data_IF_836531952075
#
_entry.id   IF_836531952075
#
_cell.length_a   1.000
_cell.length_b   1.000
_cell.length_c   1.000
_cell.angle_alpha   90.00
_cell.angle_beta   90.00
_cell.angle_gamma   90.00
#
_symmetry.space_group_name_H-M   'P 1'
#
loop_
_entity.id
_entity.type
_entity.pdbx_description
1 polymer ?
#
# COMPACT_ATOMS: atom_id res chain seq x y z
N UNK A 1 27.09 -28.81 -5.43
CA UNK A 1 25.64 -28.85 -4.52
C UNK A 1 24.91 -27.64 -4.32
N UNK A 2 24.19 -26.79 -4.95
CA UNK A 2 23.12 -25.48 -4.44
C UNK A 2 23.05 -25.42 -3.21
N UNK A 3 23.55 -24.35 -2.33
CA UNK A 3 22.81 -24.65 -1.14
C UNK A 3 21.44 -24.31 -0.97
N UNK A 4 20.41 -24.46 -0.18
CA UNK A 4 19.41 -24.02 -0.09
C UNK A 4 18.92 -23.15 -0.37
N UNK A 5 17.10 -22.54 -0.59
CA UNK A 5 16.83 -21.25 -1.14
C UNK A 5 17.07 -20.57 0.28
N UNK A 6 17.82 -19.36 0.97
CA UNK A 6 17.44 -18.81 1.99
C UNK A 6 17.82 -17.32 1.34
N UNK A 7 17.24 -16.66 1.87
CA UNK A 7 17.12 -15.12 1.93
C UNK A 7 18.73 -14.83 2.93
N UNK A 8 19.57 -14.55 2.75
CA UNK A 8 20.66 -14.15 2.86
C UNK A 8 20.73 -12.39 3.12
N UNK A 9 21.24 -12.03 4.41
CA UNK A 9 20.86 -10.71 4.82
C UNK A 9 22.05 -10.37 5.86
N UNK A 10 22.40 -9.78 5.52
CA UNK A 10 23.96 -9.07 6.69
C UNK A 10 23.64 -8.58 7.43
N UNK A 11 24.79 -8.30 8.44
CA UNK A 11 24.55 -7.95 9.65
C UNK A 11 23.51 -9.11 10.84
N UNK A 12 24.27 -10.41 11.15
CA UNK A 12 24.26 -10.46 12.53
C UNK A 12 24.64 -9.73 13.48
N UNK A 13 23.80 -10.28 14.29
CA UNK A 13 23.98 -9.80 15.83
C UNK A 13 25.92 -10.12 16.30
N UNK A 14 25.75 -11.85 15.75
CA UNK A 14 27.72 -12.09 16.44
C UNK A 14 28.86 -11.39 15.49
N UNK A 15 28.10 -10.77 14.44
CA UNK A 15 29.37 -10.23 13.47
C UNK A 15 29.34 -8.46 13.10
N UNK A 16 28.56 -8.04 14.57
CA UNK A 16 28.69 -6.54 14.86
C UNK A 16 30.01 -6.13 15.29
N UNK A 17 30.53 -5.16 14.72
CA UNK A 17 31.91 -4.46 14.80
C UNK A 17 31.83 -3.73 15.78
N UNK A 18 33.06 -3.69 16.53
CA UNK A 18 32.84 -2.86 17.92
C UNK A 18 32.57 -1.65 18.11
N UNK A 19 32.35 -0.78 16.62
CA UNK A 19 32.01 0.24 16.88
C UNK A 19 30.09 0.45 16.78
N UNK A 20 29.86 -0.67 16.19
CA UNK A 20 28.44 -0.70 16.52
C UNK A 20 27.71 -1.22 17.82
N UNK A 21 28.80 -2.08 18.49
CA UNK A 21 28.40 -2.48 19.54
C UNK A 21 28.44 -1.54 21.05
N UNK A 22 29.62 -0.41 20.47
CA UNK A 22 29.53 0.27 21.25
C UNK A 22 27.86 1.55 21.40
N UNK A 23 27.31 1.71 20.43
CA UNK A 23 26.11 2.01 20.42
C UNK A 23 24.96 1.82 21.17
N UNK A 24 24.89 0.25 21.05
CA UNK A 24 24.44 -0.72 22.05
C UNK A 24 24.91 -0.51 23.47
N UNK A 25 26.19 -0.52 23.74
CA UNK A 25 26.83 -0.34 25.22
C UNK A 25 26.17 0.88 25.76
N UNK A 26 26.31 2.05 24.84
CA UNK A 26 25.77 3.13 25.40
C UNK A 26 24.32 3.39 25.28
N UNK A 27 23.46 2.89 24.79
CA UNK A 27 21.89 3.39 24.68
C UNK A 27 21.26 3.03 25.68
N UNK A 28 21.95 2.48 27.13
CA UNK A 28 21.35 2.74 28.37
C UNK A 28 21.40 4.45 29.08
N UNK A 29 22.35 4.62 28.78
CA UNK A 29 22.27 6.20 28.88
C UNK A 29 21.81 7.09 28.02
N UNK A 30 21.88 6.71 26.72
CA UNK A 30 21.03 7.86 25.51
C UNK A 30 20.30 6.69 24.42
N UNK A 31 19.28 7.02 24.66
CA UNK A 31 18.52 6.09 23.67
C UNK A 31 18.27 6.20 22.54
N UNK A 32 18.64 7.43 22.28
CA UNK A 32 19.02 7.86 20.57
C UNK A 32 20.03 6.81 19.77
N UNK A 33 21.06 6.85 20.75
CA UNK A 33 22.15 5.93 19.99
C UNK A 33 21.42 4.88 19.95
N UNK A 34 20.54 3.91 20.65
CA UNK A 34 19.78 2.87 19.95
C UNK A 34 19.07 2.49 18.73
N UNK A 35 18.44 3.97 18.94
CA UNK A 35 17.71 3.86 17.56
C UNK A 35 18.38 4.34 15.97
N UNK A 36 19.59 4.92 16.13
CA UNK A 36 20.78 4.81 15.48
C UNK A 36 21.26 3.86 15.02
N UNK A 37 21.96 2.81 16.13
CA UNK A 37 21.97 1.32 15.75
C UNK A 37 21.33 0.67 15.16
N UNK A 38 19.89 0.38 15.37
CA UNK A 38 19.03 0.03 14.84
C UNK A 38 18.30 0.67 13.16
N UNK A 39 18.80 1.75 12.71
CA UNK A 39 18.58 2.39 11.69
C UNK A 39 20.05 2.09 10.92
N UNK A 40 21.22 2.11 11.18
CA UNK A 40 22.33 1.65 10.56
C UNK A 40 22.09 -0.02 10.29
N UNK A 41 21.94 -0.91 11.06
CA UNK A 41 21.41 -2.47 10.74
C UNK A 41 20.32 -2.13 9.96
N UNK A 42 19.73 -1.91 9.36
CA UNK A 42 17.94 -2.13 9.01
C UNK A 42 18.81 -1.43 7.31
N UNK A 43 19.62 -0.37 7.19
CA UNK A 43 20.36 -0.51 6.22
C UNK A 43 21.18 -0.87 5.75
N UNK A 44 22.20 -1.59 6.67
CA UNK A 44 23.07 -2.40 6.02
C UNK A 44 22.25 -3.84 5.72
N UNK A 45 21.23 -4.34 6.46
CA UNK A 45 19.96 -5.69 5.68
C UNK A 45 19.51 -5.69 4.45
N UNK A 46 19.27 -4.17 4.17
CA UNK A 46 18.85 -3.21 3.18
C UNK A 46 19.54 -3.47 1.67
N UNK A 47 21.00 -2.86 2.23
CA UNK A 47 21.93 -2.81 0.83
C UNK A 47 22.83 -3.89 0.51
N UNK A 48 22.29 -5.42 1.66
CA UNK A 48 23.08 -6.59 1.48
C UNK A 48 21.69 -7.82 1.00
N UNK A 49 20.60 -7.51 0.85
CA UNK A 49 19.34 -8.27 0.53
C UNK A 49 19.63 -8.46 -0.79
N UNK A 50 20.23 -9.66 -1.19
CA UNK A 50 20.73 -10.45 -2.05
C UNK A 50 19.33 -11.04 -2.36
N UNK A 51 18.66 -10.60 -3.57
CA UNK A 51 17.28 -11.41 -3.91
C UNK A 51 17.79 -12.33 -4.95
N UNK A 52 17.90 -13.68 -3.87
CA UNK A 52 17.84 -14.91 -4.88
C UNK A 52 16.33 -15.41 -5.00
N UNK A 53 15.25 -15.19 -6.28
CA UNK A 53 14.50 -15.14 -6.34
C UNK A 53 14.81 -15.91 -7.60
N UNK A 54 13.82 -16.79 -8.03
CA UNK A 54 13.77 -17.64 -9.50
C UNK A 54 13.41 -16.49 -10.43
N UNK A 55 14.19 -15.41 -11.08
CA UNK A 55 13.75 -15.83 -12.53
C UNK A 55 14.48 -17.31 -12.95
N UNK A 56 13.65 -18.19 -13.20
CA UNK A 56 13.93 -19.31 -14.14
C UNK A 56 14.44 -18.07 -15.10
N UNK A 57 15.84 -18.82 -15.43
CA UNK A 57 16.65 -18.45 -16.75
C UNK A 57 15.69 -19.49 -18.15
N UNK A 58 14.40 -18.96 -18.05
CA UNK A 58 13.82 -18.90 -19.45
C UNK A 58 14.51 -17.84 -20.00
N UNK A 59 15.26 -17.69 -21.05
CA UNK A 59 15.61 -16.81 -21.88
C UNK A 59 13.90 -15.76 -21.83
N UNK A 60 14.55 -14.66 -21.51
CA UNK A 60 13.69 -13.33 -21.91
C UNK A 60 13.86 -13.63 -23.41
N UNK A 61 12.53 -14.14 -23.65
CA UNK A 61 12.11 -14.24 -24.83
C UNK A 61 12.24 -12.89 -25.14
N UNK A 62 12.95 -12.38 -26.31
CA UNK A 62 12.74 -10.60 -26.44
C UNK A 62 11.68 -10.78 -27.66
N UNK A 63 10.51 -10.53 -26.66
CA UNK A 63 9.56 -10.62 -27.50
C UNK A 63 9.78 -9.56 -28.77
N UNK A 64 10.39 -9.81 -29.52
CA UNK A 64 10.58 -9.00 -31.05
C UNK A 64 8.60 -8.72 -32.10
N UNK A 65 8.44 -9.35 -30.99
CA UNK A 65 6.06 -9.46 -31.83
C UNK A 65 6.10 -8.47 -30.10
N UNK A 66 5.58 -7.25 -29.94
CA UNK A 66 4.89 -6.53 -28.72
C UNK A 66 3.82 -8.10 -29.24
N UNK A 67 3.60 -8.85 -27.63
CA UNK A 67 2.77 -9.39 -27.76
C UNK A 67 0.96 -8.71 -27.19
N UNK A 68 1.06 -8.30 -28.37
CA UNK A 68 -0.61 -8.08 -28.67
C UNK A 68 -1.28 -9.08 -27.78
N UNK A 69 -1.46 -8.89 -26.66
CA UNK A 69 -3.10 -9.75 -25.79
C UNK A 69 -3.74 -9.13 -26.06
N UNK A 70 -4.91 -9.88 -26.99
CA UNK A 70 -5.80 -9.38 -27.09
C UNK A 70 -6.71 -8.63 -25.68
N UNK A 71 -6.85 -7.29 -26.08
CA UNK A 71 -7.38 -6.36 -25.17
C UNK A 71 -8.40 -7.26 -24.23
N UNK A 72 -8.13 -8.17 -23.25
CA UNK A 72 -9.32 -8.96 -22.61
C UNK A 72 -10.14 -8.31 -21.77
N UNK A 73 -11.37 -8.69 -21.38
CA UNK A 73 -11.89 -7.82 -21.13
C UNK A 73 -11.61 -7.28 -19.65
N UNK A 74 -11.36 -5.91 -19.60
CA UNK A 74 -10.34 -5.07 -18.73
C UNK A 74 -11.15 -5.40 -17.23
N UNK A 75 -10.74 -6.23 -16.28
CA UNK A 75 -11.10 -6.74 -15.28
C UNK A 75 -11.88 -5.48 -14.75
N UNK A 76 -12.48 -5.52 -13.26
CA UNK A 76 -12.66 -4.33 -12.00
C UNK A 76 -11.50 -3.89 -11.70
N UNK A 77 -11.47 -2.70 -11.46
CA UNK A 77 -10.22 -1.37 -10.44
C UNK A 77 -11.31 -2.04 -9.43
N UNK A 78 -10.06 -1.94 -7.93
CA UNK A 78 -10.27 -1.78 -6.77
C UNK A 78 -9.75 -1.04 -6.31
N UNK A 79 -9.92 -0.49 -5.56
CA UNK A 79 -8.98 0.33 -4.90
C UNK A 79 -9.20 0.29 -3.27
N UNK A 80 -7.97 -0.21 -2.43
CA UNK A 80 -8.33 -0.29 -0.87
C UNK A 80 -7.54 1.17 -0.21
N UNK A 81 -7.93 1.64 0.63
CA UNK A 81 -8.04 3.73 1.01
C UNK A 81 -8.31 3.58 2.58
N UNK A 82 -6.70 3.30 3.08
CA UNK A 82 -6.37 3.55 3.97
C UNK A 82 -7.17 4.81 4.71
N UNK A 83 -7.73 5.18 5.76
CA UNK A 83 -8.61 6.11 6.44
C UNK A 83 -7.82 6.41 7.77
N UNK A 84 -7.37 5.73 8.09
CA UNK A 84 -6.62 5.75 9.76
C UNK A 84 -6.36 7.06 9.95
N UNK A 85 -5.82 7.32 11.31
CA UNK A 85 -5.14 8.70 11.60
C UNK A 85 -4.50 8.89 10.72
N UNK A 86 -3.07 8.14 10.55
CA UNK A 86 -2.12 8.18 10.18
C UNK A 86 -2.26 9.52 8.63
N UNK A 87 -3.85 9.26 8.26
CA UNK A 87 -4.03 10.10 6.71
C UNK A 87 -3.97 11.69 7.32
N UNK A 88 -4.38 11.76 8.06
CA UNK A 88 -5.25 13.17 8.50
C UNK A 88 -4.32 14.72 8.05
N UNK A 89 -4.72 15.39 7.48
CA UNK A 89 -4.49 16.84 6.59
C UNK A 89 -3.98 16.33 5.07
N UNK A 90 -2.91 17.02 5.12
CA UNK A 90 -2.23 16.48 3.57
C UNK A 90 -2.14 15.19 2.77
N UNK A 91 -2.41 14.50 3.59
CA UNK A 91 -2.12 13.05 3.49
C UNK A 91 -3.57 12.57 2.63
N UNK A 92 -4.38 12.88 3.41
CA UNK A 92 -6.12 12.85 3.22
C UNK A 92 -6.43 13.50 2.16
N UNK A 93 -6.09 14.34 1.51
CA UNK A 93 -6.36 15.67 0.29
C UNK A 93 -5.43 14.44 -0.59
N UNK A 94 -4.28 14.08 -0.46
CA UNK A 94 -3.87 13.22 -1.72
C UNK A 94 -4.27 12.00 -2.06
N UNK A 95 -4.84 11.50 -0.87
CA UNK A 95 -5.26 10.48 -0.91
C UNK A 95 -6.89 10.23 -1.96
N UNK A 96 -7.61 11.31 -1.51
CA UNK A 96 -8.83 11.68 -2.40
C UNK A 96 -8.55 11.71 -4.26
N UNK A 97 -7.58 12.90 -4.06
CA UNK A 97 -7.04 13.19 -5.27
C UNK A 97 -6.97 11.82 -6.44
N UNK A 98 -6.26 11.11 -5.74
CA UNK A 98 -5.66 9.81 -6.24
C UNK A 98 -7.00 8.74 -6.77
N UNK A 99 -7.89 8.60 -5.56
CA UNK A 99 -9.18 7.94 -5.93
C UNK A 99 -10.13 8.77 -7.13
N UNK A 100 -9.97 9.95 -7.26
CA UNK A 100 -11.02 10.94 -8.20
C UNK A 100 -10.61 10.37 -9.17
N UNK A 101 -8.78 10.21 -9.56
CA UNK A 101 -8.31 9.75 -11.12
C UNK A 101 -8.33 8.81 -11.46
N UNK A 102 -8.33 8.00 -10.13
CA UNK A 102 -8.32 6.34 -10.04
C UNK A 102 -9.80 5.80 -10.85
N UNK A 103 -11.03 6.55 -10.53
CA UNK A 103 -12.56 6.77 -10.96
C UNK A 103 -12.41 7.81 -12.52
N UNK A 104 -11.68 8.64 -12.71
CA UNK A 104 -11.24 8.95 -13.90
C UNK A 104 -11.04 7.77 -15.14
N UNK A 105 -10.41 7.59 -14.33
CA UNK A 105 -9.07 6.34 -15.77
C UNK A 105 -10.06 4.89 -15.87
N UNK A 106 -10.88 4.65 -14.83
CA UNK A 106 -12.03 3.16 -14.79
C UNK A 106 -12.74 3.43 -15.84
N UNK A 107 -13.51 5.19 -15.92
CA UNK A 107 -14.50 5.70 -16.82
C UNK A 107 -14.41 5.23 -18.23
N UNK A 108 -12.86 6.04 -18.82
CA UNK A 108 -12.51 6.17 -19.69
C UNK A 108 -12.26 5.05 -20.34
N UNK A 109 -11.91 3.92 -19.28
CA UNK A 109 -11.59 2.86 -19.80
C UNK A 109 -13.05 1.70 -19.79
N UNK A 110 -14.47 2.11 -19.74
CA UNK A 110 -15.70 1.27 -19.26
C UNK A 110 -15.18 0.50 -18.39
N UNK A 111 -14.28 0.47 -17.33
CA UNK A 111 -14.00 -0.78 -15.93
C UNK A 111 -15.26 -0.25 -14.50
N UNK A 112 -15.76 -1.42 -14.05
CA UNK A 112 -16.54 -1.23 -13.11
C UNK A 112 -15.18 -0.65 -11.49
N UNK A 113 -15.31 0.10 -10.96
CA UNK A 113 -14.45 0.30 -9.82
C UNK A 113 -14.96 0.37 -8.29
N UNK A 114 -14.69 0.07 -7.70
CA UNK A 114 -14.83 -0.50 -6.12
C UNK A 114 -13.71 0.22 -4.94
N UNK A 115 -13.98 0.40 -3.99
CA UNK A 115 -13.73 1.33 -3.21
C UNK A 115 -13.62 0.29 -2.09
N UNK A 116 -12.45 0.03 -1.22
CA UNK A 116 -12.91 -0.39 0.38
C UNK A 116 -11.79 0.79 1.25
N UNK A 117 -12.84 1.27 1.79
CA UNK A 117 -12.33 2.35 2.70
C UNK A 117 -12.38 1.86 4.28
N UNK A 118 -10.95 1.67 4.81
CA UNK A 118 -10.74 1.32 6.10
C UNK A 118 -9.89 2.09 7.35
N UNK A 119 -9.85 1.74 8.45
CA UNK A 119 -9.52 2.37 9.24
C UNK A 119 -8.91 2.21 10.53
N UNK A 120 -9.91 0.33 11.23
CA UNK A 120 -9.72 -0.01 12.12
C UNK A 120 -9.91 -1.79 11.56
N UNK A 121 -9.85 -2.63 12.67
CA UNK A 121 -9.61 -3.93 12.69
C UNK A 121 -11.34 -4.59 11.88
N UNK A 122 -12.65 -4.34 12.32
CA UNK A 122 -13.88 -4.23 11.87
C UNK A 122 -14.66 -2.88 11.36
N UNK A 123 -13.81 -1.94 10.97
CA UNK A 123 -14.04 -0.86 9.96
C UNK A 123 -13.96 -0.84 8.50
N UNK A 124 -14.70 -1.04 7.83
CA UNK A 124 -14.49 -1.50 5.97
C UNK A 124 -16.02 -0.67 5.57
N UNK A 125 -15.45 0.12 4.84
CA UNK A 125 -16.96 0.49 3.99
C UNK A 125 -16.39 0.53 2.99
N UNK A 126 -17.07 -0.51 1.95
CA UNK A 126 -17.13 -1.02 0.35
C UNK A 126 -18.72 0.50 -0.20
N UNK A 127 -17.81 0.64 -1.34
CA UNK A 127 -18.33 1.59 -2.46
C UNK A 127 -18.09 1.19 -3.84
N UNK A 128 -19.14 1.35 -4.22
CA UNK A 128 -19.03 1.16 -5.82
C UNK A 128 -19.41 2.54 -6.47
N UNK A 129 -18.14 3.01 -6.87
CA UNK A 129 -18.06 4.20 -7.34
C UNK A 129 -18.12 4.23 -9.00
N UNK A 130 -19.34 5.02 -9.24
CA UNK A 130 -19.68 5.40 -10.56
C UNK A 130 -19.42 6.88 -10.34
N UNK A 131 -19.36 7.33 -11.84
CA UNK A 131 -19.41 8.79 -12.22
C UNK A 131 -20.45 9.65 -12.07
N UNK A 132 -21.58 9.19 -12.01
CA UNK A 132 -22.94 10.49 -11.84
C UNK A 132 -23.14 10.02 -10.14
N UNK A 133 -22.11 10.94 -9.57
CA UNK A 133 -22.27 11.98 -8.73
C UNK A 133 -23.17 11.40 -7.09
N UNK A 134 -22.85 10.26 -7.63
CA UNK A 134 -23.15 9.18 -6.22
C UNK A 134 -22.76 7.67 -5.64
N UNK A 135 -22.15 8.08 -4.42
CA UNK A 135 -21.61 6.84 -3.87
C UNK A 135 -22.67 5.72 -3.57
N UNK A 136 -22.61 4.99 -4.45
CA UNK A 136 -23.62 3.44 -3.81
C UNK A 136 -23.19 2.87 -2.93
N UNK A 137 -23.32 3.14 -1.64
CA UNK A 137 -22.54 1.79 -0.32
C UNK A 137 -23.43 0.44 -0.80
N UNK A 138 -22.52 -0.33 -0.57
CA UNK A 138 -23.17 -1.58 -0.95
C UNK A 138 -22.98 -2.49 0.51
N UNK A 139 -23.87 -1.77 1.12
CA UNK A 139 -24.46 -2.48 2.31
C UNK A 139 -24.48 -4.57 1.83
N UNK A 140 -24.17 -5.16 2.84
CA UNK A 140 -24.19 -6.56 2.42
C UNK A 140 -25.40 -7.21 2.52
N UNK A 141 -25.96 -8.00 1.51
CA UNK A 141 -26.96 -9.08 1.46
C UNK A 141 -27.92 -8.55 1.21
N UNK A 142 -28.23 -8.46 -1.12
CA UNK A 142 -29.82 -8.68 -1.53
C UNK A 142 -30.17 -7.28 -1.45
N UNK A 143 -30.08 -6.96 -3.37
CA UNK A 143 -31.30 -6.42 -3.94
C UNK A 143 -31.52 -4.60 -3.94
N UNK A 144 -31.57 -3.81 -4.57
CA UNK A 144 -31.93 -3.02 -5.29
C UNK A 144 -30.66 -1.59 -4.52
N UNK A 145 -30.18 -1.77 -6.05
CA UNK A 145 -29.65 0.12 -6.40
C UNK A 145 -30.43 0.66 -6.07
N UNK A 146 -30.43 1.52 -4.37
CA UNK A 146 -31.06 2.75 -4.31
C UNK A 146 -30.06 3.63 -4.35
N UNK A 147 -30.19 5.20 -5.28
CA UNK A 147 -29.02 6.21 -5.38
C UNK A 147 -28.86 6.86 -4.47
N UNK A 148 -27.89 6.78 -3.34
CA UNK A 148 -28.08 8.00 -2.51
C UNK A 148 -27.27 9.05 -2.89
N UNK A 149 -28.19 10.16 -2.70
CA UNK A 149 -27.81 11.10 -2.85
C UNK A 149 -26.59 11.89 -2.52
N UNK A 150 -25.86 12.79 -3.30
CA UNK A 150 -24.32 13.14 -2.95
C UNK A 150 -24.68 14.00 -1.29
N UNK A 151 -23.74 13.67 -0.66
CA UNK A 151 -23.76 14.59 0.42
C UNK A 151 -23.16 16.04 0.20
N UNK A 152 -24.26 16.76 1.02
CA UNK A 152 -23.99 18.07 1.04
C UNK A 152 -23.07 18.46 2.18
N UNK A 153 -22.29 19.40 1.76
CA UNK A 153 -21.11 19.90 1.91
C UNK A 153 -21.56 20.78 3.55
N UNK A 154 -21.88 19.67 4.49
CA UNK A 154 -21.93 20.09 5.78
C UNK A 154 -21.19 20.50 6.52
N UNK A 155 -20.46 20.96 7.31
CA UNK A 155 -19.22 21.84 8.16
C UNK A 155 -19.24 20.37 9.11
N UNK A 156 -18.42 19.43 9.43
CA UNK A 156 -17.93 19.12 10.42
C UNK A 156 -18.29 19.48 11.73
N UNK A 157 -18.74 18.75 12.98
CA UNK A 157 -18.26 19.73 14.14
C UNK A 157 -17.04 20.09 14.86
N UNK A 158 -16.62 20.94 15.15
CA UNK A 158 -15.37 20.93 16.21
C UNK A 158 -15.91 20.44 17.14
N UNK A 159 -14.37 18.71 17.25
CA UNK A 159 -14.74 18.80 18.72
C UNK A 159 -13.83 19.84 19.61
N UNK A 160 -14.57 20.15 20.72
CA UNK A 160 -14.39 20.26 21.99
C UNK A 160 -13.46 19.03 22.68
N UNK A 161 -12.40 19.26 23.38
CA UNK A 161 -11.55 19.05 24.90
C UNK A 161 -10.38 18.87 23.57
#
# INVERSE_FOLDING_TARGET
TRPPLDVYRSGEIMNMLPSEASLLAASKRRPILKQLWHSRRSERSLLSYERVGWMEDEPSNVLDVMEIRPSGVQGPIILCLDTSASLAGQREVVAKALVLECIRGAKLQQRKCYLFAFSGKEEVQELYLSSAGGTVACGGHSAAAEAVAPPSLLPLPLRKG
#
